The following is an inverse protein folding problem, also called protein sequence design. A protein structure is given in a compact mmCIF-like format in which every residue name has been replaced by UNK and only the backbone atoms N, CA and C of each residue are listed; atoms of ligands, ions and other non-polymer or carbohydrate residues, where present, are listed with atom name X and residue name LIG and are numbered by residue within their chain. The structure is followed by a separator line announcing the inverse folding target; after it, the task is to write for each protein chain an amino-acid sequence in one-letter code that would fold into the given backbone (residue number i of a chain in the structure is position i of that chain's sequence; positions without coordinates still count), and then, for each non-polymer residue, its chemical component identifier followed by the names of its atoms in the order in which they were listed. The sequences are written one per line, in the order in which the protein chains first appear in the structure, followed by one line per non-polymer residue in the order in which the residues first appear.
data_IF_617847310528
#
_entry.id   IF_617847310528
#
_cell.length_a   1.000
_cell.length_b   1.000
_cell.length_c   1.000
_cell.angle_alpha   90.00
_cell.angle_beta   90.00
_cell.angle_gamma   90.00
#
_symmetry.space_group_name_H-M   'P 1'
#
loop_
_entity.id
_entity.type
_entity.pdbx_description
1 polymer ?
#
# COMPACT_ATOMS: atom_id res chain seq x y z
N UNK A 1 71.18 -13.05 -38.54
CA UNK A 1 70.82 -11.46 -37.91
C UNK A 1 69.32 -11.13 -38.25
N UNK A 2 68.54 -11.48 -39.26
CA UNK A 2 67.90 -10.83 -40.24
C UNK A 2 66.64 -11.66 -39.39
N UNK A 3 66.53 -12.68 -38.76
CA UNK A 3 65.29 -13.20 -38.09
C UNK A 3 65.10 -12.54 -36.93
N UNK A 4 65.67 -12.30 -35.99
CA UNK A 4 65.73 -11.45 -34.57
C UNK A 4 64.80 -10.10 -34.97
N UNK A 5 65.28 -9.42 -35.86
CA UNK A 5 64.73 -7.72 -36.56
C UNK A 5 62.81 -8.16 -36.71
N UNK A 6 62.64 -9.34 -37.18
CA UNK A 6 61.18 -9.42 -37.53
C UNK A 6 60.57 -9.60 -36.54
N UNK A 7 60.94 -10.59 -35.62
CA UNK A 7 60.90 -11.04 -33.90
C UNK A 7 60.23 -9.95 -32.97
N UNK A 8 61.45 -8.63 -33.35
CA UNK A 8 61.09 -7.70 -32.44
C UNK A 8 59.89 -7.00 -33.00
N UNK A 9 60.07 -6.48 -34.21
CA UNK A 9 59.12 -5.59 -35.14
C UNK A 9 57.55 -6.25 -34.53
N UNK A 10 57.24 -7.53 -34.34
CA UNK A 10 55.95 -8.31 -34.34
C UNK A 10 55.88 -8.28 -33.08
N UNK A 11 57.03 -8.77 -31.72
CA UNK A 11 56.32 -8.37 -30.74
C UNK A 11 56.48 -6.76 -30.50
N UNK A 12 57.04 -5.62 -30.73
CA UNK A 12 56.53 -4.12 -30.88
C UNK A 12 54.93 -3.80 -31.20
N UNK A 13 54.40 -5.17 -32.20
CA UNK A 13 53.57 -4.73 -32.97
C UNK A 13 52.14 -5.59 -32.37
N UNK A 14 52.50 -6.24 -31.85
CA UNK A 14 51.60 -7.02 -30.31
C UNK A 14 51.52 -6.29 -29.58
N UNK A 15 52.40 -5.60 -28.65
CA UNK A 15 52.72 -4.55 -27.40
C UNK A 15 52.19 -3.63 -27.56
N UNK A 16 52.18 -3.10 -28.94
CA UNK A 16 51.36 -1.43 -29.67
C UNK A 16 49.76 -1.75 -30.01
N UNK A 17 49.18 -2.98 -29.81
CA UNK A 17 48.46 -3.38 -29.86
C UNK A 17 47.09 -3.58 -28.41
N UNK A 18 48.21 -4.00 -27.46
CA UNK A 18 47.57 -3.83 -26.18
C UNK A 18 47.57 -2.56 -26.11
N UNK A 19 46.53 -1.78 -26.11
CA UNK A 19 45.95 -0.24 -26.15
C UNK A 19 44.85 -0.83 -25.11
N UNK A 20 45.46 -0.45 -23.87
CA UNK A 20 44.41 -0.57 -22.59
C UNK A 20 43.06 -0.11 -23.07
N UNK A 21 42.04 -1.14 -22.98
CA UNK A 21 40.74 -0.97 -23.05
C UNK A 21 40.36 -0.90 -21.46
N UNK A 22 40.87 0.67 -21.22
CA UNK A 22 40.39 0.63 -19.70
C UNK A 22 38.85 1.56 -19.70
N UNK A 23 37.77 0.98 -19.56
CA UNK A 23 36.73 0.86 -19.54
C UNK A 23 36.58 2.65 -18.69
N UNK A 24 36.09 3.15 -19.29
CA UNK A 24 35.71 4.53 -18.76
C UNK A 24 34.94 4.67 -18.06
N UNK A 25 34.70 5.04 -16.83
CA UNK A 25 33.52 5.46 -16.27
C UNK A 25 32.67 6.37 -16.69
N UNK A 26 31.93 5.66 -16.85
CA UNK A 26 30.94 6.75 -17.98
C UNK A 26 29.07 6.20 -17.42
N UNK A 27 28.84 7.86 -17.77
CA UNK A 27 26.99 8.15 -16.84
C UNK A 27 26.22 8.36 -18.23
N UNK A 28 25.13 8.02 -18.28
CA UNK A 28 24.01 8.13 -19.45
C UNK A 28 22.64 7.94 -18.89
N UNK A 29 21.84 8.48 -19.84
CA UNK A 29 20.44 8.24 -19.48
C UNK A 29 20.14 6.84 -20.41
N UNK A 30 19.95 5.98 -19.27
CA UNK A 30 19.30 4.69 -19.64
C UNK A 30 18.00 4.84 -19.70
N UNK A 31 17.14 5.60 -19.17
CA UNK A 31 15.51 5.82 -19.52
C UNK A 31 15.39 7.39 -19.08
N UNK A 32 15.18 7.61 -20.07
CA UNK A 32 14.10 9.17 -20.08
C UNK A 32 13.03 8.73 -21.01
N UNK A 33 12.02 9.32 -20.72
CA UNK A 33 10.60 9.12 -21.48
C UNK A 33 10.77 10.42 -22.08
N UNK A 34 9.97 10.00 -23.59
CA UNK A 34 9.71 10.45 -24.45
C UNK A 34 8.43 11.79 -24.33
N UNK A 35 7.76 11.07 -23.46
CA UNK A 35 6.38 12.22 -23.16
C UNK A 35 5.56 11.73 -21.81
N UNK A 36 5.27 12.58 -20.98
CA UNK A 36 4.45 12.10 -19.56
C UNK A 36 3.33 12.60 -19.64
N UNK A 37 2.12 12.30 -18.89
CA UNK A 37 0.70 12.89 -18.73
C UNK A 37 1.14 13.80 -17.50
N UNK A 38 0.02 14.75 -17.60
CA UNK A 38 0.02 15.87 -16.32
C UNK A 38 -0.51 14.93 -14.78
N UNK A 39 0.38 15.30 -13.75
CA UNK A 39 0.29 14.75 -12.87
C UNK A 39 1.60 13.54 -12.64
N UNK A 40 1.15 13.17 -13.39
CA UNK A 40 2.14 11.66 -13.77
C UNK A 40 3.40 11.77 -12.79
N UNK A 41 3.38 10.70 -11.86
CA UNK A 41 5.04 10.51 -11.14
C UNK A 41 5.46 9.39 -12.26
N UNK A 42 7.06 10.01 -12.76
CA UNK A 42 7.59 8.65 -13.78
C UNK A 42 9.34 8.97 -13.29
N UNK A 43 9.87 7.64 -13.28
CA UNK A 43 11.03 7.60 -13.44
C UNK A 43 11.64 8.23 -14.23
N UNK A 44 13.10 9.27 -14.04
CA UNK A 44 14.28 9.16 -14.86
C UNK A 44 15.97 8.22 -14.69
N UNK A 45 16.22 7.29 -15.56
CA UNK A 45 17.35 6.44 -14.98
C UNK A 45 19.03 6.64 -15.43
N UNK A 46 19.68 6.94 -14.83
CA UNK A 46 21.20 6.86 -14.91
C UNK A 46 21.67 5.94 -14.96
N UNK A 47 22.50 4.78 -15.65
CA UNK A 47 23.28 4.41 -15.74
C UNK A 47 24.68 4.55 -15.77
N UNK A 48 25.13 4.39 -14.73
CA UNK A 48 26.51 3.98 -14.49
C UNK A 48 27.62 2.65 -15.42
N UNK A 49 28.28 2.95 -15.99
CA UNK A 49 29.03 1.68 -15.94
C UNK A 49 30.50 1.81 -15.67
N UNK A 50 30.26 1.56 -14.95
CA UNK A 50 31.70 1.17 -13.37
C UNK A 50 32.48 -0.08 -13.71
N UNK A 51 33.65 -0.29 -14.34
CA UNK A 51 34.94 -1.43 -14.05
C UNK A 51 35.58 -1.73 -12.90
N UNK A 52 35.17 -0.89 -12.05
CA UNK A 52 35.67 -0.68 -10.27
C UNK A 52 34.64 -0.35 -9.40
N UNK A 53 34.59 -0.85 -8.78
CA UNK A 53 33.02 -0.80 -7.89
C UNK A 53 33.11 0.16 -6.37
N UNK A 54 34.44 1.03 -6.20
CA UNK A 54 34.88 1.43 -5.12
C UNK A 54 34.63 3.16 -4.50
N UNK A 55 33.94 3.91 -5.55
CA UNK A 55 33.12 4.91 -5.77
C UNK A 55 31.59 5.20 -5.66
N UNK A 56 31.13 5.59 -5.09
CA UNK A 56 29.80 6.33 -4.98
C UNK A 56 29.57 7.54 -5.62
N UNK A 57 29.32 7.58 -6.88
CA UNK A 57 28.63 8.84 -7.16
C UNK A 57 27.80 9.66 -7.12
N UNK A 58 28.08 10.88 -6.37
CA UNK A 58 27.12 11.85 -5.71
C UNK A 58 26.42 12.57 -7.18
N UNK A 59 24.86 12.36 -6.83
CA UNK A 59 24.26 13.42 -8.03
C UNK A 59 23.25 14.72 -7.06
N UNK A 60 23.88 15.88 -8.31
CA UNK A 60 23.14 17.06 -8.00
C UNK A 60 22.14 17.90 -9.05
N UNK A 61 21.23 17.80 -8.88
CA UNK A 61 20.53 18.35 -9.77
C UNK A 61 20.21 19.95 -9.53
N UNK A 62 20.36 20.64 -10.31
CA UNK A 62 20.23 22.18 -10.60
C UNK A 62 18.78 22.85 -9.34
N UNK A 63 19.84 23.37 -8.35
CA UNK A 63 18.92 24.07 -7.29
C UNK A 63 17.78 24.98 -7.86
N UNK A 64 17.58 25.55 -8.90
CA UNK A 64 17.23 26.86 -9.64
C UNK A 64 16.35 26.41 -10.18
N UNK A 65 15.88 25.21 -10.54
CA UNK A 65 15.24 24.43 -11.38
C UNK A 65 13.83 24.16 -9.93
N UNK A 66 12.52 24.39 -10.46
CA UNK A 66 11.36 23.88 -10.05
C UNK A 66 11.19 22.53 -9.90
N UNK A 67 11.77 22.08 -10.59
CA UNK A 67 11.31 20.43 -10.96
C UNK A 67 12.40 19.25 -10.28
N UNK A 68 12.34 19.57 -8.78
CA UNK A 68 13.34 18.41 -8.24
C UNK A 68 12.75 17.27 -8.22
N UNK A 69 13.79 16.16 -8.05
CA UNK A 69 13.26 14.66 -7.76
C UNK A 69 12.53 14.45 -6.37
N UNK A 70 11.44 13.77 -5.95
CA UNK A 70 10.57 13.67 -5.18
C UNK A 70 11.59 12.78 -3.75
N UNK A 71 12.98 12.25 -4.84
CA UNK A 71 13.74 11.87 -3.60
C UNK A 71 15.16 12.69 -3.88
N UNK A 72 16.04 12.80 -2.38
CA UNK A 72 17.12 13.39 -3.41
C UNK A 72 17.95 11.99 -3.03
N UNK A 73 17.70 11.11 -3.05
CA UNK A 73 18.51 9.76 -3.24
C UNK A 73 18.31 8.77 -4.03
N UNK A 74 18.94 8.82 -5.30
CA UNK A 74 17.63 7.75 -5.87
C UNK A 74 17.57 6.28 -5.73
N UNK A 75 17.09 5.58 -5.83
CA UNK A 75 17.36 3.86 -6.28
C UNK A 75 18.58 3.66 -7.06
N UNK A 76 18.69 2.42 -6.08
CA UNK A 76 20.05 1.55 -6.66
C UNK A 76 20.22 0.65 -7.48
N UNK A 77 19.85 -0.12 -8.56
CA UNK A 77 19.85 -1.17 -8.67
C UNK A 77 20.81 -1.91 -9.39
N UNK A 78 22.28 -3.14 -9.07
CA UNK A 78 22.94 -3.37 -9.83
C UNK A 78 22.77 -4.56 -10.61
N UNK A 79 23.19 -4.87 -11.86
CA UNK A 79 23.03 -5.78 -12.71
C UNK A 79 24.71 -5.80 -13.28
N UNK A 80 25.38 -6.82 -13.31
CA UNK A 80 26.86 -6.86 -13.63
C UNK A 80 27.61 -5.77 -12.79
N UNK A 81 27.84 -5.17 -13.77
CA UNK A 81 29.23 -3.98 -13.66
C UNK A 81 28.32 -2.80 -13.78
N UNK A 82 26.81 -2.92 -14.43
CA UNK A 82 26.27 -1.74 -14.51
C UNK A 82 25.23 -1.22 -13.38
N UNK A 83 25.32 -0.20 -12.72
CA UNK A 83 24.62 0.53 -12.05
C UNK A 83 23.55 1.37 -12.28
N UNK A 84 22.02 1.12 -12.45
CA UNK A 84 21.33 1.91 -11.80
C UNK A 84 20.72 2.61 -11.18
N UNK A 85 21.09 4.14 -11.16
CA UNK A 85 20.42 5.37 -10.36
C UNK A 85 18.87 5.82 -10.82
N UNK A 86 18.25 5.55 -10.30
CA UNK A 86 16.37 6.10 -10.88
C UNK A 86 15.87 7.07 -10.15
N UNK A 87 15.60 7.94 -10.10
CA UNK A 87 15.17 9.73 -9.57
C UNK A 87 13.77 9.50 -10.36
N UNK A 88 12.42 9.99 -9.17
CA UNK A 88 11.22 10.23 -9.26
C UNK A 88 10.61 11.53 -9.63
N UNK A 89 10.36 12.18 -10.79
CA UNK A 89 9.82 13.29 -11.03
C UNK A 89 8.21 13.16 -11.04
N UNK A 90 7.40 14.58 -10.67
CA UNK A 90 6.15 14.62 -10.50
C UNK A 90 5.91 15.63 -11.84
N UNK A 91 4.99 15.19 -13.02
CA UNK A 91 4.84 16.55 -13.69
C UNK A 91 3.62 17.41 -13.12
N UNK A 92 3.83 18.81 -13.69
CA UNK A 92 3.21 19.63 -13.52
C UNK A 92 2.13 20.59 -14.53
N UNK A 93 3.11 20.82 -15.42
CA UNK A 93 2.68 22.28 -16.42
C UNK A 93 2.36 21.53 -17.80
N UNK A 94 2.71 22.46 -18.59
CA UNK A 94 2.56 21.98 -20.40
C UNK A 94 3.54 21.15 -20.79
N UNK A 95 5.07 21.58 -19.89
CA UNK A 95 5.85 20.86 -20.90
C UNK A 95 6.56 20.84 -19.11
N UNK A 96 7.64 19.33 -19.38
CA UNK A 96 8.60 19.38 -17.84
C UNK A 96 9.81 19.62 -18.87
N UNK A 97 10.26 20.61 -17.48
CA UNK A 97 11.72 21.24 -17.66
C UNK A 97 13.17 20.12 -17.04
N UNK A 98 13.52 19.46 -17.22
CA UNK A 98 14.27 18.54 -16.69
C UNK A 98 15.84 19.02 -16.06
N UNK A 99 15.84 19.53 -14.79
CA UNK A 99 17.22 20.42 -14.69
C UNK A 99 18.11 19.45 -15.31
N UNK A 100 19.32 20.39 -15.33
CA UNK A 100 20.96 19.73 -15.63
C UNK A 100 21.40 19.35 -14.04
N UNK A 101 21.98 18.09 -14.64
CA UNK A 101 22.47 17.78 -13.30
C UNK A 101 24.00 16.84 -13.29
N UNK A 102 24.85 17.32 -12.13
CA UNK A 102 26.07 17.30 -11.87
C UNK A 102 26.26 15.72 -11.71
N UNK A 103 26.97 15.17 -11.93
CA UNK A 103 27.58 13.77 -11.11
C UNK A 103 29.10 14.06 -11.15
N UNK A 104 29.71 13.66 -10.20
CA UNK A 104 30.60 13.72 -9.19
C UNK A 104 31.14 12.40 -8.59
N UNK A 105 32.13 11.49 -9.41
CA UNK A 105 32.43 10.35 -9.07
C UNK A 105 33.99 9.94 -8.94
N UNK A 106 34.40 9.96 -7.32
CA UNK A 106 35.92 10.23 -7.51
C UNK A 106 36.61 11.29 -8.43
N UNK A 107 37.52 11.75 -9.23
CA UNK A 107 38.16 12.38 -9.94
C UNK A 107 37.20 13.28 -11.09
N UNK A 108 36.47 12.51 -11.53
CA UNK A 108 35.52 12.69 -12.71
C UNK A 108 34.26 13.32 -12.02
N UNK A 109 34.35 14.73 -13.13
CA UNK A 109 32.91 15.25 -13.08
C UNK A 109 32.17 15.68 -14.29
N UNK A 110 31.14 15.25 -14.08
CA UNK A 110 30.38 14.87 -15.65
C UNK A 110 28.63 15.65 -15.64
N UNK A 111 28.95 16.82 -16.62
CA UNK A 111 27.56 17.65 -16.60
C UNK A 111 26.42 17.01 -17.30
N UNK A 112 25.58 16.52 -16.94
CA UNK A 112 24.41 15.96 -18.04
C UNK A 112 23.50 17.47 -18.02
N UNK A 113 23.51 18.12 -19.82
CA UNK A 113 22.17 19.43 -20.05
C UNK A 113 20.63 19.05 -19.43
N UNK A 114 20.29 20.28 -19.44
CA UNK A 114 18.53 20.02 -19.88
C UNK A 114 17.94 19.30 -20.71
N UNK A 115 16.84 19.42 -20.05
CA UNK A 115 15.65 18.82 -21.36
C UNK A 115 14.59 18.43 -21.21
N UNK A 116 13.60 19.02 -22.28
CA UNK A 116 12.36 19.21 -22.29
C UNK A 116 11.65 17.89 -22.78
N UNK A 117 10.85 17.56 -21.46
CA UNK A 117 10.09 16.61 -21.88
C UNK A 117 8.50 17.15 -22.00
N UNK A 118 7.53 16.42 -23.48
CA UNK A 118 6.23 16.85 -23.50
C UNK A 118 5.24 16.32 -22.25
N UNK A 119 4.43 16.92 -22.12
CA UNK A 119 3.00 16.39 -21.18
C UNK A 119 1.59 16.30 -22.39
N UNK A 120 0.85 15.58 -21.70
CA UNK A 120 -0.16 15.03 -22.35
C UNK A 120 -1.32 15.36 -21.50
N UNK A 121 -2.18 15.82 -22.02
CA UNK A 121 -3.53 16.15 -20.99
C UNK A 121 -4.43 14.75 -21.23
N UNK A 122 -5.14 14.37 -20.46
CA UNK A 122 -5.67 13.42 -20.14
C UNK A 122 -7.15 13.83 -20.23
N UNK A 123 -7.99 13.39 -20.84
CA UNK A 123 -8.98 13.03 -21.29
C UNK A 123 -10.04 13.37 -19.90
N UNK A 124 -10.59 14.32 -19.83
CA UNK A 124 -11.78 14.56 -18.45
C UNK A 124 -13.49 13.32 -18.13
N UNK A 125 -13.28 12.93 -17.35
CA UNK A 125 -14.03 11.90 -16.87
C UNK A 125 -14.38 12.08 -15.37
N UNK A 126 -15.86 11.62 -15.35
CA UNK A 126 -16.36 11.91 -13.70
C UNK A 126 -16.23 10.34 -13.16
N UNK A 127 -15.66 9.00 -13.60
CA UNK A 127 -15.30 8.46 -13.23
C UNK A 127 -14.16 7.96 -12.81
N UNK A 128 -12.97 8.70 -13.13
CA UNK A 128 -11.25 9.33 -13.18
C UNK A 128 -11.41 9.32 -11.62
N UNK A 129 -10.42 8.99 -10.74
CA UNK A 129 -10.26 9.22 -9.40
C UNK A 129 -8.89 10.10 -9.42
N UNK A 130 -8.56 10.26 -10.13
CA UNK A 130 -7.08 11.69 -10.24
C UNK A 130 -6.01 10.40 -10.41
N UNK A 131 -5.79 9.44 -10.32
CA UNK A 131 -4.38 8.57 -10.42
C UNK A 131 -4.05 8.23 -11.69
N UNK A 132 -2.82 8.45 -12.26
CA UNK A 132 -1.90 7.88 -12.52
C UNK A 132 -1.45 6.90 -12.08
N UNK A 133 -1.04 5.37 -12.94
CA UNK A 133 -0.05 4.72 -12.04
C UNK A 133 0.46 3.60 -13.42
N UNK A 134 1.30 3.38 -13.32
CA UNK A 134 2.38 2.22 -13.77
C UNK A 134 1.16 0.64 -13.12
N UNK A 135 1.16 0.60 -12.14
CA UNK A 135 -0.03 -0.33 -11.59
C UNK A 135 -0.71 -0.40 -10.44
N UNK A 136 -1.96 -0.17 -10.14
CA UNK A 136 -2.38 -0.10 -9.03
C UNK A 136 -3.82 -1.27 -9.00
N UNK A 137 -3.64 -1.53 -7.28
CA UNK A 137 -4.51 -2.59 -7.34
C UNK A 137 -5.22 -2.30 -5.62
N UNK A 138 -6.54 -3.22 -5.60
CA UNK A 138 -6.91 -2.90 -4.01
C UNK A 138 -6.39 -4.47 -3.22
N UNK A 139 -5.90 -4.12 -2.25
CA UNK A 139 -5.62 -4.84 -1.42
C UNK A 139 -6.49 -5.25 -0.27
N UNK A 140 -7.28 -4.50 0.47
CA UNK A 140 -8.28 -4.67 1.00
C UNK A 140 -9.35 -3.92 1.26
N UNK A 141 -10.65 -4.00 1.69
CA UNK A 141 -11.64 -2.50 1.65
C UNK A 141 -12.54 -3.22 2.69
N UNK A 142 -13.29 -2.23 3.22
CA UNK A 142 -14.29 -2.45 4.25
C UNK A 142 -15.27 -1.75 4.33
N UNK A 143 -16.26 -1.46 4.55
CA UNK A 143 -17.66 -0.59 4.84
C UNK A 143 -18.30 -0.96 5.85
N UNK A 144 -18.72 0.46 6.69
CA UNK A 144 -19.38 0.30 7.50
C UNK A 144 -20.21 1.77 7.70
N UNK A 145 -21.66 1.58 8.77
CA UNK A 145 -22.71 3.00 8.52
C UNK A 145 -21.28 3.99 8.99
N UNK A 146 -21.54 5.20 8.48
CA UNK A 146 -21.37 6.52 8.60
C UNK A 146 -22.67 7.52 9.49
N UNK A 147 -23.71 7.06 8.78
CA UNK A 147 -24.84 8.46 9.46
C UNK A 147 -26.28 7.61 8.81
N UNK A 148 -27.04 7.66 8.76
CA UNK A 148 -28.42 7.32 8.72
C UNK A 148 -28.67 7.22 7.12
N UNK A 149 -27.82 7.87 6.34
CA UNK A 149 -28.19 7.79 5.17
C UNK A 149 -27.11 7.25 3.77
N UNK A 150 -25.74 7.49 4.76
CA UNK A 150 -24.17 7.01 4.05
C UNK A 150 -23.76 5.93 5.28
N UNK A 151 -23.27 5.44 4.09
CA UNK A 151 -21.45 4.48 4.34
C UNK A 151 -20.56 4.79 4.64
N UNK A 152 -19.83 5.11 5.25
CA UNK A 152 -18.18 5.16 4.83
C UNK A 152 -17.55 3.95 4.27
N UNK A 153 -16.91 3.69 3.16
CA UNK A 153 -15.92 2.94 2.60
C UNK A 153 -14.66 3.52 2.56
N UNK A 154 -13.30 2.25 3.36
CA UNK A 154 -11.99 2.13 3.51
C UNK A 154 -11.39 1.79 2.78
N UNK A 155 -10.63 1.69 1.86
CA UNK A 155 -9.92 1.19 1.03
C UNK A 155 -8.45 1.03 0.88
N UNK A 156 -7.45 -0.33 1.29
CA UNK A 156 -6.45 -0.15 1.83
C UNK A 156 -5.67 -0.06 -0.28
N UNK A 157 -4.92 0.62 -0.46
CA UNK A 157 -4.61 0.78 -1.96
C UNK A 157 -3.37 -0.02 -2.27
N UNK A 158 -2.42 -0.70 -3.01
CA UNK A 158 -1.19 -0.69 -3.34
C UNK A 158 -0.84 -0.42 -4.87
N UNK A 159 0.25 0.72 -5.47
CA UNK A 159 0.15 1.15 -6.28
C UNK A 159 1.75 1.39 -6.73
N UNK A 160 2.12 1.35 -8.32
CA UNK A 160 3.62 1.65 -8.71
C UNK A 160 3.50 3.23 -9.02
N UNK A 161 4.48 3.55 -9.39
CA UNK A 161 4.96 5.17 -9.89
C UNK A 161 3.19 5.69 -9.91
N UNK A 162 2.97 5.66 -8.63
CA UNK A 162 1.58 6.09 -8.86
C UNK A 162 1.40 7.80 -7.93
N UNK A 163 0.64 8.76 -8.27
CA UNK A 163 0.18 10.17 -7.52
C UNK A 163 -0.91 10.03 -6.84
N UNK A 164 -0.73 8.76 -5.77
CA UNK A 164 -2.09 8.23 -4.97
C UNK A 164 -2.44 9.64 -3.91
N UNK A 165 -1.56 10.21 -3.97
CA UNK A 165 -1.62 11.74 -2.82
C UNK A 165 -2.85 12.51 -3.60
N UNK A 166 -2.77 12.46 -5.13
CA UNK A 166 -3.69 13.26 -5.51
C UNK A 166 -5.00 12.53 -5.72
N UNK A 167 -5.26 11.36 -5.17
CA UNK A 167 -7.11 10.69 -5.54
C UNK A 167 -8.11 11.31 -5.07
N UNK A 168 -8.84 11.58 -5.68
CA UNK A 168 -10.05 12.56 -5.30
C UNK A 168 -11.54 11.43 -6.15
N UNK A 169 -12.69 11.43 -5.78
CA UNK A 169 -13.91 10.89 -6.41
C UNK A 169 -14.60 11.90 -6.52
N UNK A 170 -15.21 12.38 -7.45
CA UNK A 170 -16.58 13.41 -7.73
C UNK A 170 -17.89 13.14 -7.25
N UNK A 171 -18.11 11.83 -7.65
CA UNK A 171 -19.42 11.11 -6.85
C UNK A 171 -19.97 11.15 -5.46
N UNK A 172 -19.06 11.62 -4.74
CA UNK A 172 -18.62 11.12 -3.20
C UNK A 172 -19.25 12.26 -2.42
N UNK A 173 -19.97 11.90 -1.39
CA UNK A 173 -20.17 12.84 0.23
C UNK A 173 -19.00 13.69 0.78
N UNK A 174 -17.69 13.14 0.78
CA UNK A 174 -16.28 13.00 1.27
C UNK A 174 -15.62 12.02 0.97
N UNK A 175 -14.70 12.54 0.75
CA UNK A 175 -13.54 11.32 0.90
C UNK A 175 -11.68 11.96 0.86
N UNK A 176 -10.79 11.12 1.06
CA UNK A 176 -9.80 11.37 1.56
C UNK A 176 -8.49 10.38 1.13
N UNK A 177 -7.47 10.65 0.79
CA UNK A 177 -6.38 9.57 1.23
C UNK A 177 -5.61 10.14 2.23
N UNK A 178 -5.11 9.01 3.54
CA UNK A 178 -4.56 8.72 4.82
C UNK A 178 -3.32 7.47 4.71
N UNK A 179 -2.87 7.78 5.59
CA UNK A 179 -1.61 6.87 5.81
C UNK A 179 -0.59 6.33 4.45
N UNK A 180 -0.27 7.58 3.38
CA UNK A 180 0.25 7.17 2.67
C UNK A 180 2.02 6.45 2.95
N UNK A 181 2.22 5.33 2.72
CA UNK A 181 3.98 5.21 2.47
C UNK A 181 3.69 4.94 1.32
N UNK A 182 5.23 5.59 0.84
CA UNK A 182 6.23 5.57 0.06
C UNK A 182 7.74 4.87 -0.13
N UNK A 183 7.59 4.03 -0.95
CA UNK A 183 9.35 3.49 -0.61
C UNK A 183 9.78 3.21 -2.69
N UNK A 184 10.28 4.40 -2.76
CA UNK A 184 10.62 5.14 -4.16
C UNK A 184 9.05 4.52 -5.41
N UNK A 185 9.07 3.94 -5.95
CA UNK A 185 8.31 4.12 -7.02
C UNK A 185 6.66 3.00 -6.18
N UNK A 186 6.79 2.10 -5.22
CA UNK A 186 5.78 1.92 -4.45
C UNK A 186 5.21 2.53 -3.66
N UNK A 187 3.75 2.80 -3.52
CA UNK A 187 3.03 3.32 -2.25
C UNK A 187 2.36 2.56 -1.94
N UNK A 188 1.95 2.70 -0.98
CA UNK A 188 0.76 2.07 -0.35
C UNK A 188 0.02 2.89 0.45
N UNK A 189 -1.52 3.06 0.29
CA UNK A 189 -2.03 4.15 0.90
C UNK A 189 -3.52 3.35 1.21
N UNK A 190 -3.99 4.42 2.25
CA UNK A 190 -5.76 3.72 2.91
C UNK A 190 -6.33 5.32 2.22
N UNK A 191 -7.24 4.95 1.35
CA UNK A 191 -8.84 5.73 0.89
C UNK A 191 -9.86 5.85 1.64
N UNK A 192 -10.42 6.44 2.07
CA UNK A 192 -12.34 6.62 2.24
C UNK A 192 -12.48 7.78 1.50
N UNK A 193 -13.93 7.42 1.62
CA UNK A 193 -14.96 7.83 0.75
C UNK A 193 -16.21 7.42 1.35
N UNK A 194 -17.23 8.53 2.11
CA UNK A 194 -18.19 8.82 1.87
C UNK A 194 -19.53 8.81 1.18
N UNK A 195 -20.46 7.39 0.98
CA UNK A 195 -21.16 7.39 -0.17
C UNK A 195 -22.68 6.71 0.26
N UNK A 196 -23.53 7.24 -0.21
CA UNK A 196 -25.15 6.51 0.05
C UNK A 196 -25.19 5.78 0.17
N UNK A 197 -26.47 4.94 1.27
CA UNK A 197 -26.15 4.16 2.18
C UNK A 197 -27.24 2.96 0.75
N UNK A 198 -27.93 3.72 -0.15
CA UNK A 198 -28.23 2.81 -1.55
C UNK A 198 -27.34 1.75 -2.54
N UNK A 199 -26.54 2.90 -2.35
CA UNK A 199 -25.09 2.43 -2.81
C UNK A 199 -24.31 0.86 -2.72
N UNK A 200 -24.50 -0.35 -3.42
CA UNK A 200 -23.77 -1.12 -3.25
C UNK A 200 -22.65 -1.69 -3.64
N UNK A 201 -21.81 -0.59 -4.97
CA UNK A 201 -20.47 -0.92 -5.24
C UNK A 201 -20.25 1.09 -5.12
N UNK A 202 -18.45 0.44 -4.84
CA UNK A 202 -17.62 1.96 -5.24
C UNK A 202 -16.84 1.43 -6.67
N UNK A 203 -17.12 2.46 -7.44
CA UNK A 203 -16.47 2.06 -8.67
C UNK A 203 -16.17 3.06 -9.18
N UNK A 204 -14.91 3.34 -9.78
CA UNK A 204 -13.77 4.48 -9.94
C UNK A 204 -13.06 3.88 -11.08
N UNK A 205 -12.05 4.67 -11.59
CA UNK A 205 -11.22 4.75 -12.77
C UNK A 205 -9.96 4.99 -12.42
N UNK A 206 -8.73 4.69 -12.36
CA UNK A 206 -7.67 5.17 -12.68
C UNK A 206 -6.90 4.78 -14.24
N UNK A 207 -5.71 5.75 -14.41
CA UNK A 207 -4.69 5.68 -15.62
C UNK A 207 -3.61 5.04 -15.61
N UNK A 208 -3.80 3.86 -16.22
CA UNK A 208 -2.86 2.96 -16.33
C UNK A 208 -1.43 3.54 -17.46
N UNK A 209 -0.51 4.27 -16.78
CA UNK A 209 0.52 5.07 -17.81
C UNK A 209 1.35 3.95 -19.05
N UNK A 210 1.42 2.82 -18.84
CA UNK A 210 2.11 1.67 -19.30
C UNK A 210 1.34 0.92 -20.39
N UNK A 211 -0.35 0.80 -20.29
CA UNK A 211 -1.15 0.81 -21.29
C UNK A 211 -1.61 1.45 -21.36
N UNK A 212 -1.76 2.84 -21.41
CA UNK A 212 -2.15 4.30 -21.77
C UNK A 212 -3.73 4.53 -22.03
N UNK A 213 -4.77 3.82 -21.09
CA UNK A 213 -5.35 3.95 -21.02
C UNK A 213 -6.64 3.71 -19.30
N UNK A 214 -7.63 3.99 -19.40
CA UNK A 214 -8.24 3.70 -17.91
C UNK A 214 -8.64 2.59 -17.38
N UNK A 215 -8.39 2.02 -16.45
CA UNK A 215 -8.87 0.96 -15.87
C UNK A 215 -9.49 0.85 -14.97
N UNK A 216 -11.05 0.20 -14.55
CA UNK A 216 -11.90 0.14 -13.61
C UNK A 216 -11.02 -0.54 -12.73
N UNK A 217 -11.73 -0.32 -11.25
CA UNK A 217 -11.50 -0.68 -10.02
C UNK A 217 -13.38 -1.04 -9.56
N UNK A 218 -13.70 -1.81 -8.74
CA UNK A 218 -14.91 -2.21 -8.38
C UNK A 218 -14.59 -2.63 -6.99
N UNK A 219 -15.09 -1.64 -5.59
CA UNK A 219 -15.34 -2.20 -4.31
C UNK A 219 -16.77 -2.69 -4.01
N UNK A 220 -16.60 -3.86 -3.81
CA UNK A 220 -18.63 -4.14 -2.76
C UNK A 220 -18.62 -3.33 -1.57
N UNK A 221 -19.89 -2.71 -1.37
CA UNK A 221 -20.35 -2.40 -0.02
C UNK A 221 -21.06 -3.15 0.65
N UNK A 222 -20.12 -3.72 1.57
CA UNK A 222 -21.04 -4.69 2.43
C UNK A 222 -21.27 -4.18 3.89
N UNK A 223 -21.77 -3.71 4.38
CA UNK A 223 -22.19 -3.25 5.92
C UNK A 223 -22.16 -4.52 6.64
N UNK A 224 -21.26 -4.55 7.44
CA UNK A 224 -21.66 -5.98 8.09
C UNK A 224 -22.22 -5.08 9.44
N UNK A 225 -23.51 -5.33 9.60
CA UNK A 225 -24.71 -5.26 10.48
C UNK A 225 -24.53 -6.26 11.51
N UNK A 226 -24.21 -5.28 12.82
CA UNK A 226 -24.27 -6.14 14.03
C UNK A 226 -25.56 -6.73 14.79
N UNK A 227 -26.40 -6.04 14.08
CA UNK A 227 -27.86 -5.82 14.69
C UNK A 227 -28.81 -6.10 13.53
N UNK A 228 -29.01 -7.43 14.18
CA UNK A 228 -30.71 -7.81 13.31
C UNK A 228 -32.16 -6.66 12.79
N UNK A 229 -32.34 -7.57 11.45
CA UNK A 229 -33.61 -7.11 10.68
C UNK A 229 -34.12 -8.70 10.07
N UNK A 230 -34.81 -9.17 10.11
CA UNK A 230 -35.95 -9.81 9.85
C UNK A 230 -35.47 -10.58 8.45
N UNK A 231 -34.53 -11.78 8.01
CA UNK A 231 -35.18 -12.41 7.62
C UNK A 231 -33.91 -13.83 7.20
N UNK A 232 -33.94 -15.04 8.08
CA UNK A 232 -32.65 -16.00 7.97
C UNK A 232 -31.36 -15.49 8.49
N UNK A 233 -32.31 -15.22 10.22
CA UNK A 233 -30.95 -15.35 11.32
C UNK A 233 -29.00 -15.59 10.39
N UNK A 234 -28.37 -14.71 10.05
CA UNK A 234 -26.93 -14.81 11.03
C UNK A 234 -26.62 -13.68 11.98
N UNK A 235 -26.88 -14.05 12.93
CA UNK A 235 -27.07 -12.62 14.14
C UNK A 235 -25.14 -12.72 14.74
N UNK A 236 -24.65 -11.71 14.74
CA UNK A 236 -23.20 -12.38 15.23
C UNK A 236 -23.12 -11.64 16.64
N UNK A 237 -24.42 -11.75 17.51
CA UNK A 237 -24.50 -12.16 18.55
C UNK A 237 -24.26 -14.00 19.18
N UNK A 238 -24.20 -14.83 17.40
CA UNK A 238 -24.81 -16.00 17.05
C UNK A 238 -23.84 -16.47 15.77
N UNK A 239 -22.67 -15.90 16.07
CA UNK A 239 -21.52 -16.09 14.95
C UNK A 239 -21.88 -17.63 14.51
N UNK A 240 -22.31 -17.75 13.06
CA UNK A 240 -22.70 -18.98 12.35
C UNK A 240 -21.89 -20.04 12.43
N UNK A 241 -20.51 -19.41 12.35
CA UNK A 241 -19.31 -19.96 12.57
C UNK A 241 -18.91 -20.80 14.28
N UNK A 242 -19.02 -19.76 15.20
CA UNK A 242 -19.63 -20.27 16.37
C UNK A 242 -20.49 -21.37 17.01
N UNK A 243 -21.86 -20.68 16.41
CA UNK A 243 -22.72 -21.56 16.82
C UNK A 243 -22.15 -23.48 15.91
N UNK A 244 -21.90 -23.42 14.63
CA UNK A 244 -21.12 -24.19 13.68
C UNK A 244 -20.04 -25.21 14.99
N UNK A 245 -19.19 -24.45 15.10
CA UNK A 245 -18.42 -24.95 16.37
C UNK A 245 -18.52 -25.23 17.89
N UNK A 246 -19.61 -24.63 18.23
CA UNK A 246 -20.14 -25.26 19.49
C UNK A 246 -21.12 -26.49 18.87
N UNK A 247 -22.03 -26.46 17.91
CA UNK A 247 -22.96 -27.81 18.02
C UNK A 247 -21.79 -29.34 17.61
N UNK A 248 -20.68 -28.50 16.81
CA UNK A 248 -19.64 -29.39 16.39
C UNK A 248 -19.10 -30.15 17.30
N UNK A 249 -18.74 -29.29 18.51
CA UNK A 249 -17.72 -30.34 19.59
C UNK A 249 -18.71 -30.53 20.75
N UNK A 250 -20.39 -30.17 20.81
CA UNK A 250 -21.13 -30.57 21.85
C UNK A 250 -21.33 -32.25 21.11
N UNK A 251 -21.66 -32.35 19.48
CA UNK A 251 -21.63 -33.37 18.92
C UNK A 251 -20.33 -34.28 19.21
N UNK A 252 -19.33 -34.38 18.61
CA UNK A 252 -17.86 -35.03 19.29
C UNK A 252 -17.80 -35.02 20.65
N UNK A 253 -18.33 -34.24 21.79
CA UNK A 253 -18.51 -34.92 23.34
C UNK A 253 -19.71 -35.91 23.36
N UNK A 254 -20.56 -35.83 22.77
CA UNK A 254 -21.23 -37.05 23.27
C UNK A 254 -21.62 -38.17 22.21
N UNK A 255 -20.63 -38.27 20.97
CA UNK A 255 -20.29 -39.12 20.28
C UNK A 255 -19.17 -39.67 20.97
N UNK A 256 -17.84 -39.35 21.38
CA UNK A 256 -17.02 -40.10 22.32
C UNK A 256 -17.83 -40.35 23.46
N UNK A 257 -18.26 -39.98 24.34
CA UNK A 257 -19.18 -40.43 25.32
C UNK A 257 -20.38 -41.60 25.18
N UNK A 258 -20.74 -41.73 24.27
CA UNK A 258 -21.39 -42.91 23.84
C UNK A 258 -20.22 -43.80 23.32
N UNK A 259 -19.34 -43.84 22.51
CA UNK A 259 -18.18 -44.30 22.54
C UNK A 259 -17.47 -45.41 23.40
N UNK A 260 -17.39 -44.45 24.49
CA UNK A 260 -16.91 -44.77 25.68
C UNK A 260 -17.50 -45.59 26.23
N UNK A 261 -18.88 -45.89 26.29
CA UNK A 261 -19.81 -46.39 27.23
C UNK A 261 -20.18 -47.92 26.19
N UNK A 262 -20.21 -47.89 24.92
CA UNK A 262 -20.02 -49.05 23.76
C UNK A 262 -18.98 -50.15 23.79
N UNK A 263 -17.50 -48.97 23.97
CA UNK A 263 -16.16 -50.32 23.60
C UNK A 263 -15.61 -50.24 25.02
N UNK A 264 -16.05 -49.79 26.06
CA UNK A 264 -15.55 -49.21 27.24
C UNK A 264 -13.93 -49.68 27.81
N UNK A 265 -13.62 -48.31 25.98
CA UNK A 265 -12.00 -48.02 26.39
C UNK A 265 -12.37 -46.87 27.11
N UNK A 266 -10.86 -46.49 27.83
CA UNK A 266 -10.48 -44.98 28.36
C UNK A 266 -9.93 -44.13 27.42
N UNK A 267 -9.19 -44.43 26.11
CA UNK A 267 -9.05 -43.75 25.23
C UNK A 267 -9.86 -42.37 25.15
N UNK A 268 -11.27 -42.97 24.28
CA UNK A 268 -12.49 -41.72 23.92
C UNK A 268 -13.06 -41.27 25.51
N UNK A 269 -12.81 -41.63 26.47
CA UNK A 269 -13.11 -40.60 27.88
C UNK A 269 -12.28 -39.66 27.70
N UNK A 270 -10.88 -39.61 27.55
CA UNK A 270 -10.06 -38.77 27.03
C UNK A 270 -10.07 -37.91 26.12
N UNK A 271 -10.95 -38.20 24.88
CA UNK A 271 -11.50 -37.37 23.85
C UNK A 271 -11.96 -36.26 24.13
N UNK A 272 -13.66 -37.05 25.34
CA UNK A 272 -14.65 -36.30 25.81
C UNK A 272 -14.04 -35.61 26.71
N UNK A 273 -13.05 -35.44 27.17
CA UNK A 273 -12.84 -35.01 27.93
C UNK A 273 -12.33 -33.56 27.29
N UNK A 274 -11.38 -33.82 26.40
CA UNK A 274 -10.43 -32.64 25.81
C UNK A 274 -11.63 -31.56 24.45
N UNK A 275 -12.31 -32.66 24.42
CA UNK A 275 -13.58 -32.02 23.59
C UNK A 275 -14.43 -30.87 24.40
N UNK A 276 -14.91 -31.52 25.38
CA UNK A 276 -15.54 -30.40 26.41
C UNK A 276 -14.88 -29.43 27.04
N UNK A 277 -13.59 -29.76 27.07
CA UNK A 277 -12.27 -28.53 28.08
C UNK A 277 -12.67 -27.57 26.84
N UNK A 278 -12.58 -27.83 25.05
CA UNK A 278 -12.21 -26.71 24.42
C UNK A 278 -13.86 -26.21 24.49
N UNK A 279 -14.68 -26.93 24.09
CA UNK A 279 -15.97 -26.36 24.05
C UNK A 279 -16.46 -25.22 25.09
N UNK A 280 -16.09 -25.31 26.38
CA UNK A 280 -16.08 -24.16 27.51
C UNK A 280 -15.30 -23.12 27.37
N UNK A 281 -14.27 -23.04 26.42
CA UNK A 281 -13.09 -21.99 26.20
C UNK A 281 -14.38 -21.46 25.17
N UNK A 282 -15.35 -21.69 24.66
CA UNK A 282 -16.48 -21.01 23.39
C UNK A 282 -17.60 -20.63 24.24
N UNK A 283 -17.58 -20.66 25.53
CA UNK A 283 -18.47 -20.16 26.25
C UNK A 283 -17.82 -18.63 26.95
N UNK A 284 -16.67 -18.35 27.16
CA UNK A 284 -16.59 -16.99 27.60
C UNK A 284 -17.22 -16.05 26.67
N UNK A 285 -17.26 -14.79 27.70
CA UNK A 285 -17.98 -13.37 27.27
C UNK A 285 -16.97 -12.82 27.02
N UNK A 286 -17.11 -11.75 25.97
CA UNK A 286 -16.61 -10.96 24.93
C UNK A 286 -16.19 -9.78 25.37
N UNK A 287 -15.08 -9.43 25.88
CA UNK A 287 -14.00 -8.18 26.17
C UNK A 287 -15.55 -7.03 25.78
N UNK A 288 -15.58 -6.30 27.26
CA UNK A 288 -16.33 -5.06 26.81
C UNK A 288 -15.50 -3.98 27.29
N UNK A 289 -15.47 -2.41 26.63
CA UNK A 289 -14.68 -1.67 26.86
C UNK A 289 -15.92 -0.48 27.42
N UNK A 290 -14.98 0.73 28.63
CA UNK A 290 -15.68 1.92 28.52
C UNK A 290 -15.10 2.47 28.19
N UNK A 291 -16.23 3.73 27.38
CA UNK A 291 -15.31 4.91 26.82
C UNK A 291 -15.69 5.97 27.40
N UNK A 292 -14.74 6.85 27.29
CA UNK A 292 -15.17 8.31 27.90
C UNK A 292 -15.89 9.45 27.19
N UNK A 293 -16.66 10.08 27.73
CA UNK A 293 -17.78 11.41 27.04
C UNK A 293 -16.88 12.23 26.19
N UNK A 294 -16.64 12.85 24.72
CA UNK A 294 -16.19 13.51 24.52
C UNK A 294 -15.06 12.81 23.20
N UNK A 295 -14.96 11.13 24.03
CA UNK A 295 -13.95 10.62 23.00
C UNK A 295 -13.91 10.76 21.18
N UNK A 296 -12.64 10.81 20.92
CA UNK A 296 -13.32 10.61 19.15
C UNK A 296 -12.81 9.62 18.60
N UNK A 297 -14.18 9.49 17.38
CA UNK A 297 -14.29 8.06 16.73
C UNK A 297 -13.48 8.49 15.41
N UNK A 298 -12.21 7.83 15.53
CA UNK A 298 -11.73 7.54 14.09
C UNK A 298 -12.30 6.81 13.23
N UNK A 299 -11.99 7.07 12.07
CA UNK A 299 -12.51 6.27 10.47
C UNK A 299 -11.10 5.51 10.62
N UNK A 300 -9.88 5.47 10.62
CA UNK A 300 -8.92 4.77 10.63
C UNK A 300 -8.34 4.66 12.01
N UNK A 301 -7.88 3.52 12.33
CA UNK A 301 -6.86 3.02 13.70
C UNK A 301 -5.05 3.95 13.15
N UNK A 302 -5.31 5.36 13.22
CA UNK A 302 -3.71 5.79 12.80
C UNK A 302 -4.03 7.29 13.73
N UNK A 303 -2.77 7.55 14.43
CA UNK A 303 -2.98 9.26 14.69
C UNK A 303 -3.37 10.24 13.63
N UNK A 304 -3.09 10.11 12.36
CA UNK A 304 -3.65 11.27 11.34
C UNK A 304 -4.81 11.17 10.67
N UNK A 305 -5.43 9.98 11.08
CA UNK A 305 -7.05 9.95 10.78
C UNK A 305 -7.89 10.68 11.06
N UNK A 306 -8.86 10.81 9.99
CA UNK A 306 -9.76 11.83 10.19
C UNK A 306 -11.13 11.31 11.19
N UNK A 307 -11.66 12.64 12.07
CA UNK A 307 -12.31 12.04 13.36
C UNK A 307 -13.72 12.05 12.55
N UNK A 308 -14.45 10.93 12.36
CA UNK A 308 -15.91 10.97 12.21
C UNK A 308 -17.00 11.34 12.91
N UNK A 309 -17.07 11.20 14.68
CA UNK A 309 -18.08 11.91 14.87
C UNK A 309 -17.17 11.93 16.60
N UNK A 310 -18.04 12.58 17.87
CA UNK A 310 -17.10 12.33 19.30
C UNK A 310 -18.31 11.50 19.87
N UNK A 311 -17.76 10.55 21.14
CA UNK A 311 -18.95 10.19 21.77
C UNK A 311 -19.74 11.45 22.65
N UNK A 312 -21.25 10.76 22.74
CA UNK A 312 -22.01 12.42 23.31
C UNK A 312 -22.18 11.94 24.56
N UNK A 313 -21.70 10.74 24.92
CA UNK A 313 -22.05 10.11 26.49
C UNK A 313 -21.59 8.81 26.64
N UNK A 314 -20.64 8.88 28.24
CA UNK A 314 -19.90 7.57 28.39
C UNK A 314 -20.59 6.30 28.31
N UNK A 315 -19.90 5.68 27.48
CA UNK A 315 -20.75 4.46 26.68
C UNK A 315 -19.96 3.03 27.15
N UNK A 316 -20.11 1.80 27.68
CA UNK A 316 -20.12 0.45 27.35
C UNK A 316 -20.77 -0.81 26.47
N UNK A 317 -19.52 -0.46 25.58
CA UNK A 317 -19.82 -1.33 24.22
C UNK A 317 -18.88 -2.47 24.23
N UNK A 318 -19.16 -3.51 23.40
CA UNK A 318 -18.44 -4.58 22.93
C UNK A 318 -17.13 -4.16 22.30
N UNK A 319 -15.63 -5.08 22.60
CA UNK A 319 -14.66 -4.62 21.89
C UNK A 319 -14.95 -5.50 20.57
N UNK A 320 -14.87 -4.53 19.60
CA UNK A 320 -14.96 -5.79 17.94
C UNK A 320 -13.52 -6.05 17.77
N UNK A 321 -12.61 -5.22 17.99
CA UNK A 321 -11.01 -5.74 17.73
C UNK A 321 -10.15 -4.68 18.21
N UNK A 322 -8.88 -4.99 18.58
CA UNK A 322 -7.55 -3.88 18.57
C UNK A 322 -6.51 -3.91 17.74
N UNK A 323 -6.03 -2.75 17.32
CA UNK A 323 -4.86 -2.70 16.48
C UNK A 323 -4.24 -1.44 16.75
N UNK A 324 -3.16 -1.78 17.53
CA UNK A 324 -2.02 -0.75 17.95
C UNK A 324 -2.75 -0.24 18.96
N UNK A 325 -2.55 1.12 19.23
CA UNK A 325 -3.00 1.84 20.47
C UNK A 325 -4.67 2.21 20.32
N UNK A 326 -4.91 1.34 19.17
CA UNK A 326 -6.74 1.95 18.64
C UNK A 326 -8.01 0.36 18.99
N UNK A 327 -8.83 0.90 19.43
CA UNK A 327 -9.77 -0.29 19.59
C UNK A 327 -10.82 -0.01 19.03
N UNK A 328 -11.23 -0.96 18.36
CA UNK A 328 -12.71 -1.05 17.19
C UNK A 328 -14.18 -1.09 18.39
N UNK A 329 -14.38 -0.20 18.34
CA UNK A 329 -16.10 -0.14 18.61
C UNK A 329 -17.41 -0.20 17.72
N UNK A 330 -18.65 -0.32 18.40
CA UNK A 330 -20.05 0.10 17.51
C UNK A 330 -20.23 1.26 18.54
N UNK A 331 -20.47 2.54 18.04
CA UNK A 331 -20.78 3.49 18.27
C UNK A 331 -22.61 3.63 18.19
N UNK A 332 -23.52 4.88 18.54
CA UNK A 332 -25.13 4.78 18.08
C UNK A 332 -25.52 4.21 17.02
N UNK A 333 -26.53 3.90 16.21
CA UNK A 333 -27.02 3.82 14.96
C UNK A 333 -25.80 2.96 14.07
N UNK A 334 -25.27 2.02 14.57
CA UNK A 334 -24.50 1.05 14.41
C UNK A 334 -22.96 1.37 13.50
N UNK A 335 -22.64 2.97 14.01
CA UNK A 335 -21.18 4.02 13.63
C UNK A 335 -20.69 2.64 14.31
N UNK A 336 -19.35 2.07 12.75
CA UNK A 336 -18.34 1.92 13.86
C UNK A 336 -16.82 2.21 13.18
N UNK A 337 -16.05 2.80 14.34
CA UNK A 337 -14.77 3.32 14.32
C UNK A 337 -14.05 2.96 15.26
N UNK A 338 -12.71 3.74 15.11
CA UNK A 338 -11.68 3.26 16.24
C UNK A 338 -11.58 4.32 17.42
N UNK A 339 -11.69 4.02 18.49
CA UNK A 339 -11.12 4.61 19.90
C UNK A 339 -9.57 4.91 20.17
N UNK A 340 -8.82 6.07 20.47
CA UNK A 340 -7.37 5.51 21.42
C UNK A 340 -7.74 4.45 22.42
N UNK A 341 -6.70 4.05 23.04
CA UNK A 341 -6.28 3.19 24.50
C UNK A 341 -6.48 3.96 25.55
N UNK A 342 -5.75 5.72 25.28
CA UNK A 342 -6.18 6.71 26.18
C UNK A 342 -7.09 7.55 26.84
N UNK A 343 -8.30 7.22 25.25
CA UNK A 343 -10.05 7.60 25.71
C UNK A 343 -10.47 6.62 26.37
N UNK A 344 -10.31 5.61 26.78
CA UNK A 344 -10.60 4.18 28.08
C UNK A 344 -10.69 4.92 28.99
N UNK A 345 -12.48 4.39 29.26
CA UNK A 345 -12.16 4.97 31.07
C UNK A 345 -11.32 4.55 31.64
N UNK A 346 -10.24 4.91 32.37
CA UNK A 346 -9.58 4.62 33.34
C UNK A 346 -10.33 4.29 34.93
N UNK A 347 -10.00 2.89 35.14
CA UNK A 347 -10.43 2.36 36.73
C UNK A 347 -9.46 3.30 37.95
#
# INVERSE_FOLDING_TARGET
MRLSRYLLILVAMVVGFSVNLSASKEYKYSYLPKKVYENQLFPITIIGIESDSSSSPKFEFDQSSKNQPIFKKPLIVQNGDDTFYTFYFKADEKIFHLPSLHIESGDKKIDMESSDIPIVRLKDRDDFSGVLAADMKIRTSQASTYDEENNLVTISIEAFEANIEDMYLKMVKEDGVENVKRDNAKVVAEYYAVVPSTQKNLKFTYFNTIKGQYLFLNVPIVIRSYSVSTQSEINPKDDSFDKLKKYTFIAFSIFFLLMFVWRRDFFYLILAALTLITLLTFYRPKEKICVEQGAPLYILPTDNSRISTKIDTRLDTPLLGKRLEFNKIEYKNKMIGWIKDEDICKD
#
